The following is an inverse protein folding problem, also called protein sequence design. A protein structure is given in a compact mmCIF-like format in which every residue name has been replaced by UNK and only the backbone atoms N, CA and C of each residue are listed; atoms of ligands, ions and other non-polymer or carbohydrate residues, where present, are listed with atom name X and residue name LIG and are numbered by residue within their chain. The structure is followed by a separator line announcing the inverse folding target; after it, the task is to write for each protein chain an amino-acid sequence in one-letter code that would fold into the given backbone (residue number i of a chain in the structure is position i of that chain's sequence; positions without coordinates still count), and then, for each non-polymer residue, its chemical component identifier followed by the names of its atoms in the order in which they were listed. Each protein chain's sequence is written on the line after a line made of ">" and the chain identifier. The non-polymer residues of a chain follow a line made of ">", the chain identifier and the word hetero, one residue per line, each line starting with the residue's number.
data_IF_886769303581
#
_entry.id   IF_886769303581
#
_cell.length_a   1.000
_cell.length_b   1.000
_cell.length_c   1.000
_cell.angle_alpha   90.00
_cell.angle_beta   90.00
_cell.angle_gamma   90.00
#
_symmetry.space_group_name_H-M   'P 1'
#
loop_
_entity.id
_entity.type
_entity.pdbx_description
1 polymer ?
#
# COMPACT_ATOMS: atom_id res chain seq x y z
N UNK A 1 -11.42 -7.88 -13.07
CA UNK A 1 -11.89 -7.24 -12.52
C UNK A 1 -10.80 -6.41 -11.54
N UNK A 2 -11.36 -4.83 -11.62
CA UNK A 2 -10.10 -3.60 -10.47
C UNK A 2 -10.75 -3.50 -9.80
N UNK A 3 -10.17 -3.19 -8.12
CA UNK A 3 -10.52 -3.28 -6.99
C UNK A 3 -10.52 -1.57 -6.58
N UNK A 4 -11.55 -0.94 -5.84
CA UNK A 4 -11.43 0.18 -5.26
C UNK A 4 -10.52 0.26 -4.32
N UNK A 5 -9.39 1.65 -3.93
CA UNK A 5 -9.28 1.50 -3.00
C UNK A 5 -9.52 2.58 -2.29
N UNK A 6 -10.26 2.23 -0.92
CA UNK A 6 -10.25 3.65 0.02
C UNK A 6 -9.55 3.91 0.58
N UNK A 7 -8.52 5.20 0.12
CA UNK A 7 -7.25 5.41 0.98
C UNK A 7 -7.72 6.43 2.56
N UNK A 8 -7.36 6.05 3.57
CA UNK A 8 -7.63 6.52 5.16
C UNK A 8 -7.46 7.64 4.78
N UNK A 9 -7.83 8.54 5.32
CA UNK A 9 -7.68 10.30 5.91
C UNK A 9 -6.32 9.98 6.54
N UNK A 10 -5.56 9.82 7.35
CA UNK A 10 -4.01 9.91 7.47
C UNK A 10 -3.26 9.82 6.57
N UNK A 11 -3.51 8.69 5.82
CA UNK A 11 -2.83 8.07 5.06
C UNK A 11 -2.58 9.15 4.31
N UNK A 12 -3.91 9.68 3.44
CA UNK A 12 -4.31 10.85 2.37
C UNK A 12 -3.29 12.06 2.85
N UNK A 13 -3.26 12.18 3.89
CA UNK A 13 -2.57 13.42 4.77
C UNK A 13 -1.06 12.48 4.94
N UNK A 14 -0.65 11.80 4.30
CA UNK A 14 1.13 11.36 4.56
C UNK A 14 1.29 11.61 2.65
N UNK A 15 0.14 11.14 2.02
CA UNK A 15 0.47 11.19 0.91
C UNK A 15 0.76 12.57 -0.20
N UNK A 16 0.01 13.39 0.76
CA UNK A 16 0.07 15.42 0.71
C UNK A 16 1.94 15.38 1.04
N UNK A 17 2.65 15.05 1.69
CA UNK A 17 3.88 15.79 2.22
C UNK A 17 5.22 14.82 1.51
N UNK A 18 4.84 13.58 0.16
CA UNK A 18 5.53 12.93 -0.19
C UNK A 18 6.45 13.71 -1.28
N UNK A 19 7.71 13.63 -0.78
CA UNK A 19 8.63 13.95 -2.27
C UNK A 19 7.89 13.43 -3.37
N UNK A 20 8.05 14.31 -5.00
CA UNK A 20 7.95 13.71 -5.42
C UNK A 20 8.26 12.32 -6.29
N UNK A 21 9.55 11.98 -5.93
CA UNK A 21 9.94 10.40 -6.94
C UNK A 21 9.25 9.52 -5.27
N UNK A 22 8.52 9.41 -4.38
CA UNK A 22 8.10 9.22 -3.32
C UNK A 22 6.46 8.95 -3.71
N UNK A 23 6.10 9.39 -4.74
CA UNK A 23 4.76 9.72 -4.88
C UNK A 23 4.52 8.82 -6.62
N UNK A 24 5.70 9.35 -7.24
CA UNK A 24 5.40 7.82 -7.97
C UNK A 24 5.48 6.61 -8.15
N UNK A 25 6.22 6.29 -6.78
CA UNK A 25 6.56 4.83 -6.30
C UNK A 25 5.57 4.31 -5.63
N UNK A 26 4.82 5.40 -5.09
CA UNK A 26 3.77 5.10 -4.32
C UNK A 26 2.08 4.78 -5.61
N UNK A 27 2.12 5.42 -6.34
CA UNK A 27 1.14 5.61 -7.38
C UNK A 27 1.43 4.08 -8.04
N UNK A 28 2.68 3.51 -8.67
CA UNK A 28 2.49 2.26 -9.23
C UNK A 28 2.30 1.24 -8.08
N UNK A 29 2.38 1.19 -6.69
CA UNK A 29 2.79 0.35 -5.72
C UNK A 29 0.15 0.47 -5.66
N UNK A 30 0.00 1.09 -5.77
CA UNK A 30 -1.22 1.37 -5.53
C UNK A 30 -2.53 0.95 -7.13
N UNK A 31 -1.22 1.01 -8.03
CA UNK A 31 -1.98 0.25 -9.19
C UNK A 31 -1.70 -1.13 -8.76
N UNK A 32 -0.91 -1.96 -8.41
CA UNK A 32 -0.94 -2.89 -8.11
C UNK A 32 -2.34 -3.86 -7.28
N UNK A 33 -2.30 -2.84 -6.26
CA UNK A 33 -3.38 -3.07 -4.91
C UNK A 33 -4.71 -3.02 -5.58
N UNK A 34 -4.89 -2.59 -6.95
CA UNK A 34 -5.52 -2.23 -7.37
C UNK A 34 -6.57 -3.76 -8.79
N UNK A 35 -5.35 -4.61 -8.43
CA UNK A 35 -5.61 -5.54 -9.63
C UNK A 35 -5.12 -6.73 -8.09
N UNK A 36 -4.62 -6.65 -7.24
CA UNK A 36 -4.34 -7.70 -6.27
C UNK A 36 -4.48 -6.96 -5.16
N UNK A 37 -5.29 -6.62 -4.34
CA UNK A 37 -5.49 -5.97 -2.87
C UNK A 37 -4.13 -6.98 -1.95
N UNK A 38 -4.30 -8.17 -1.96
CA UNK A 38 -3.93 -9.06 -0.84
C UNK A 38 -1.94 -9.01 -1.43
N UNK A 39 -1.30 -8.34 -2.27
CA UNK A 39 -0.30 -8.21 -2.75
C UNK A 39 0.28 -7.76 -1.35
N UNK A 40 1.25 -8.77 -1.09
CA UNK A 40 2.01 -7.93 0.49
C UNK A 40 2.78 -9.29 1.08
N UNK A 41 3.02 -9.51 2.26
CA UNK A 41 2.95 -10.45 3.78
C UNK A 41 2.15 -9.66 4.43
N UNK A 42 1.32 -10.60 5.21
CA UNK A 42 0.82 -10.53 6.43
C UNK A 42 1.29 -9.53 7.21
N UNK A 43 0.35 -8.78 8.10
CA UNK A 43 0.79 -7.72 8.71
C UNK A 43 0.99 -8.79 10.34
N UNK A 44 0.57 -9.76 10.26
CA UNK A 44 0.34 -10.70 11.82
C UNK A 44 0.88 -11.84 10.57
N UNK A 45 1.79 -12.35 11.52
CA UNK A 45 2.12 -13.39 10.73
C UNK A 45 2.28 -14.97 11.81
N UNK A 46 1.47 -14.82 12.64
CA UNK A 46 0.82 -15.70 13.43
C UNK A 46 -1.02 -15.59 13.44
N UNK A 47 -1.42 -14.36 12.36
CA UNK A 47 -2.49 -15.07 11.66
C UNK A 47 -2.47 -14.70 9.87
N UNK A 48 -1.95 -15.16 9.02
CA UNK A 48 -1.57 -14.67 8.24
C UNK A 48 -3.16 -15.05 7.01
N UNK A 49 -3.84 -15.33 7.45
CA UNK A 49 -5.25 -15.43 6.93
C UNK A 49 -6.01 -13.63 7.51
N UNK A 50 -5.70 -12.87 8.26
CA UNK A 50 -6.33 -12.31 8.65
C UNK A 50 -7.11 -10.79 7.89
N UNK A 51 -6.53 -11.16 6.76
CA UNK A 51 -6.99 -9.98 5.60
C UNK A 51 -6.48 -8.48 5.72
N UNK A 52 -5.20 -8.45 6.42
CA UNK A 52 -4.33 -7.09 6.57
C UNK A 52 -3.16 -7.53 5.97
N UNK A 53 -2.42 -6.59 5.14
CA UNK A 53 -1.17 -6.99 4.71
C UNK A 53 -0.28 -5.80 4.42
N UNK A 54 0.87 -6.17 4.49
CA UNK A 54 1.97 -5.29 4.38
C UNK A 54 2.76 -4.71 2.77
N UNK A 55 2.58 -3.41 2.33
CA UNK A 55 3.44 -3.92 1.06
C UNK A 55 4.64 -2.68 1.21
N UNK A 56 6.03 -3.12 1.05
CA UNK A 56 7.05 -2.37 0.75
C UNK A 56 7.00 -1.87 -0.62
N UNK A 57 7.17 -0.68 -0.57
CA UNK A 57 7.55 0.00 -2.13
C UNK A 57 8.62 1.00 -2.16
N UNK A 58 9.14 1.59 -3.47
CA UNK A 58 9.72 2.24 -3.89
C UNK A 58 11.37 1.92 -3.30
N UNK A 59 11.71 0.75 -3.58
CA UNK A 59 12.87 -0.03 -3.01
C UNK A 59 13.31 -0.81 -1.21
N UNK A 60 11.63 -0.12 -0.96
CA UNK A 60 11.78 -0.46 0.74
C UNK A 60 11.53 0.70 1.55
N UNK A 61 12.02 2.18 0.93
CA UNK A 61 11.73 3.26 1.16
C UNK A 61 10.57 3.71 2.03
N UNK A 62 9.21 2.92 1.29
CA UNK A 62 7.68 3.24 2.04
C UNK A 62 7.35 2.12 2.37
N UNK A 63 5.97 1.95 3.12
CA UNK A 63 5.47 0.64 3.09
C UNK A 63 3.55 1.69 3.26
N UNK A 64 2.87 0.62 2.79
CA UNK A 64 1.94 0.33 2.40
C UNK A 64 1.03 -0.94 3.67
N UNK A 65 0.09 -0.11 4.60
CA UNK A 65 -0.65 -1.31 5.14
C UNK A 65 -2.83 -0.98 5.15
#
# INVERSE_FOLDING_TARGET
>A
MAYTLDIDPFARAQIRELPPAGAVTLADALAVLELVPERGEPLNADNPDGGLYQLPFGGGRGLIT
#
